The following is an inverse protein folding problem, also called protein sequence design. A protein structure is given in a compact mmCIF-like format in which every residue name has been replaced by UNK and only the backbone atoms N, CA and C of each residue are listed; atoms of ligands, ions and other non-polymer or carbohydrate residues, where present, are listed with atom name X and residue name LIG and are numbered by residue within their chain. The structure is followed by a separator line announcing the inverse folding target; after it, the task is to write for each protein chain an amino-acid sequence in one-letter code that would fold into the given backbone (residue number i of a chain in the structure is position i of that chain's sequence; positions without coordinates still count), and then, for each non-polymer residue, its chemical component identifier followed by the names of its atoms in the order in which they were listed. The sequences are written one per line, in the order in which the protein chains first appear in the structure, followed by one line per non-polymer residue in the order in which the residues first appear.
data_IF_658660857596
#
_entry.id   IF_658660857596
#
_cell.length_a   1.000
_cell.length_b   1.000
_cell.length_c   1.000
_cell.angle_alpha   90.00
_cell.angle_beta   90.00
_cell.angle_gamma   90.00
#
_symmetry.space_group_name_H-M   'P 1'
#
loop_
_entity.id
_entity.type
_entity.pdbx_description
1 polymer ?
#
# COMPACT_ATOMS: atom_id res chain seq x y z
N UNK A 1 -28.82 -7.56 7.73
CA UNK A 1 -27.68 -7.19 8.49
C UNK A 1 -28.50 -5.72 8.75
N UNK A 2 -27.93 -5.41 10.19
CA UNK A 2 -29.08 -4.59 10.83
C UNK A 2 -27.62 -3.16 10.75
N UNK A 3 -28.36 -1.92 11.21
CA UNK A 3 -27.25 -0.55 10.83
C UNK A 3 -26.30 -0.94 11.81
N UNK A 4 -26.93 -1.22 13.16
CA UNK A 4 -25.54 -1.57 13.91
C UNK A 4 -24.44 -2.41 13.31
N UNK A 5 -24.81 -3.69 12.86
CA UNK A 5 -23.72 -4.66 12.68
C UNK A 5 -22.88 -4.17 11.21
N UNK A 6 -23.56 -3.17 10.34
CA UNK A 6 -22.71 -2.74 9.32
C UNK A 6 -22.09 -1.45 10.00
N UNK A 7 -22.34 -0.31 10.60
CA UNK A 7 -21.53 0.41 11.10
C UNK A 7 -20.34 -0.25 11.93
N UNK A 8 -20.18 -1.05 12.40
CA UNK A 8 -19.36 -2.22 13.18
C UNK A 8 -18.12 -2.78 12.65
N UNK A 9 -19.06 -3.39 11.76
CA UNK A 9 -17.85 -3.20 10.57
C UNK A 9 -17.47 -2.33 9.57
N UNK A 10 -17.67 -1.26 9.13
CA UNK A 10 -17.26 -0.20 8.85
C UNK A 10 -15.80 0.56 9.74
N UNK A 11 -16.01 0.34 10.66
CA UNK A 11 -15.14 0.59 12.21
C UNK A 11 -14.01 0.08 12.48
N UNK A 12 -14.26 -0.96 11.97
CA UNK A 12 -13.43 -2.51 12.14
C UNK A 12 -12.77 -2.30 10.84
N UNK A 13 -13.21 -1.51 9.83
CA UNK A 13 -12.68 -1.68 8.67
C UNK A 13 -11.05 -0.38 9.07
N UNK A 14 -11.81 0.75 8.92
CA UNK A 14 -11.03 2.03 9.38
C UNK A 14 -9.94 1.67 10.63
N UNK A 15 -10.51 1.12 11.70
CA UNK A 15 -9.31 0.85 12.61
C UNK A 15 -7.95 -0.34 12.10
N UNK A 16 -8.67 -1.03 11.56
CA UNK A 16 -7.08 -1.96 10.62
C UNK A 16 -6.42 -1.08 9.68
N UNK A 17 -7.22 -0.01 8.80
CA UNK A 17 -6.72 0.70 7.79
C UNK A 17 -5.42 1.75 9.10
N UNK A 18 -6.23 1.85 10.02
CA UNK A 18 -4.82 2.69 10.61
C UNK A 18 -3.54 2.17 11.26
N UNK A 19 -4.05 0.88 11.52
CA UNK A 19 -2.88 -0.27 12.24
C UNK A 19 -2.29 -0.47 11.02
N UNK A 20 -2.72 -1.34 10.12
CA UNK A 20 -2.01 -1.98 9.22
C UNK A 20 -2.06 -2.17 7.96
N UNK A 21 -2.83 -0.93 7.66
CA UNK A 21 -3.10 -1.03 5.75
C UNK A 21 -1.84 -0.10 5.04
N UNK A 22 -0.82 0.37 5.80
CA UNK A 22 -0.63 1.39 5.01
C UNK A 22 0.05 0.99 3.45
N UNK A 23 0.70 -0.88 3.55
CA UNK A 23 1.29 -1.21 2.01
C UNK A 23 0.10 -0.79 1.28
N UNK A 24 -1.12 -1.25 1.66
CA UNK A 24 -2.29 -1.56 0.61
C UNK A 24 -2.72 -0.17 0.33
N UNK A 25 -2.70 0.88 0.77
CA UNK A 25 -3.01 2.67 0.85
C UNK A 25 -2.05 3.09 0.11
N UNK A 26 -0.70 2.46 0.04
CA UNK A 26 0.49 2.72 -1.09
C UNK A 26 0.25 2.45 -1.92
N UNK A 27 -0.33 1.14 -2.45
CA UNK A 27 -0.34 0.70 -3.56
C UNK A 27 -1.85 1.54 -4.27
N UNK A 28 -2.90 1.60 -3.29
CA UNK A 28 -3.96 2.05 -4.24
C UNK A 28 -3.55 3.59 -4.61
N UNK A 29 -2.65 4.34 -3.64
CA UNK A 29 -1.86 5.20 -4.29
C UNK A 29 -1.62 5.69 -5.75
N UNK A 30 -0.90 4.46 -6.13
CA UNK A 30 0.03 3.93 -6.92
C UNK A 30 -0.64 3.92 -8.36
N UNK A 31 -2.05 3.37 -7.81
CA UNK A 31 -3.12 3.21 -8.93
C UNK A 31 -3.83 4.10 -9.04
N UNK A 32 -4.50 5.02 -8.05
CA UNK A 32 -4.42 5.99 -8.76
C UNK A 32 -4.31 7.23 -9.10
N UNK A 33 -2.87 7.40 -9.11
CA UNK A 33 -2.21 8.29 -9.69
C UNK A 33 -1.67 8.16 -11.71
N UNK A 34 -1.41 6.59 -11.69
CA UNK A 34 -1.11 5.95 -13.23
C UNK A 34 -3.03 6.25 -13.85
N UNK A 35 -3.99 5.76 -13.05
CA UNK A 35 -5.21 6.26 -14.41
C UNK A 35 -5.66 7.73 -14.04
N UNK A 36 -5.52 8.71 -12.92
CA UNK A 36 -5.86 9.71 -12.84
C UNK A 36 -7.31 9.88 -12.64
N UNK A 37 -7.74 8.67 -11.73
CA UNK A 37 -9.10 8.57 -11.08
C UNK A 37 -8.91 8.26 -9.75
N UNK A 38 -9.58 8.88 -9.03
CA UNK A 38 -9.70 8.51 -7.51
C UNK A 38 -10.55 6.68 -7.41
N UNK A 39 -10.16 6.11 -6.16
CA UNK A 39 -10.40 4.52 -5.84
C UNK A 39 -11.02 4.77 -4.36
N UNK A 40 -12.18 4.16 -4.47
CA UNK A 40 -13.10 4.15 -3.15
C UNK A 40 -12.41 3.10 -2.34
N UNK A 41 -11.77 3.34 -0.93
CA UNK A 41 -11.04 2.48 -0.48
C UNK A 41 -12.33 1.59 0.19
N UNK A 42 -13.31 1.55 0.37
CA UNK A 42 -13.70 0.69 1.17
C UNK A 42 -14.48 -0.87 -0.22
N UNK A 43 -14.75 0.09 -1.07
CA UNK A 43 -14.85 -1.03 -2.65
C UNK A 43 -13.76 -1.81 -2.66
N UNK A 44 -12.79 -0.90 -2.93
CA UNK A 44 -11.44 -1.70 -3.10
C UNK A 44 -10.25 -2.78 -2.55
N UNK A 45 -11.40 -2.29 -0.41
CA UNK A 45 -10.68 -3.59 0.23
C UNK A 45 -11.76 -4.97 0.13
N UNK A 46 -12.89 -4.75 -0.46
CA UNK A 46 -14.07 -5.49 -0.24
C UNK A 46 -13.57 -6.37 -1.54
N UNK A 47 -13.13 -5.84 -2.46
CA UNK A 47 -12.80 -6.27 -3.99
C UNK A 47 -11.61 -7.23 -3.84
N UNK A 48 -10.71 -6.85 -2.82
CA UNK A 48 -9.27 -7.39 -2.32
C UNK A 48 -9.48 -8.60 -1.89
N UNK A 49 -10.46 -8.28 -0.51
CA UNK A 49 -11.22 -9.68 0.08
C UNK A 49 -11.65 -10.84 -0.77
N UNK A 50 -12.55 -10.04 -1.45
CA UNK A 50 -13.18 -11.01 -2.66
C UNK A 50 -12.69 -12.09 -3.37
N UNK A 51 -11.40 -11.40 -3.74
CA UNK A 51 -10.40 -12.11 -4.70
C UNK A 51 -9.13 -12.90 -4.17
N UNK A 52 -9.08 -12.85 -2.55
CA UNK A 52 -7.73 -13.27 -2.09
C UNK A 52 -6.82 -12.29 -2.38
N UNK A 53 -6.92 -11.36 -2.53
CA UNK A 53 -5.59 -10.59 -2.98
C UNK A 53 -4.73 -9.60 -2.06
N UNK A 54 -5.71 -10.08 -0.76
CA UNK A 54 -5.57 -9.38 0.80
C UNK A 54 -6.33 -10.12 1.92
N UNK A 55 -5.97 -10.01 3.32
CA UNK A 55 -6.17 -10.97 4.14
C UNK A 55 -7.25 -9.39 5.07
N UNK A 56 -7.92 -10.30 6.04
CA UNK A 56 -8.43 -9.44 6.99
C UNK A 56 -7.42 -8.36 8.09
N UNK A 57 -6.58 -8.94 7.93
CA UNK A 57 -5.31 -7.84 8.68
C UNK A 57 -4.64 -6.87 7.44
N UNK A 58 -5.18 -6.94 6.51
CA UNK A 58 -4.53 -6.06 5.40
C UNK A 58 -3.01 -6.70 4.63
N UNK A 59 -2.92 -7.64 5.56
CA UNK A 59 -1.71 -8.69 4.24
C UNK A 59 -1.80 -8.66 3.13
N UNK A 60 -1.07 -8.06 2.03
CA UNK A 60 -0.80 -8.27 0.58
C UNK A 60 -0.29 -9.51 0.40
N UNK A 61 -1.21 -10.57 -0.02
CA UNK A 61 -0.77 -11.53 -0.99
C UNK A 61 -0.22 -11.22 -2.34
N UNK A 62 -0.33 -10.38 -2.78
CA UNK A 62 -0.19 -10.46 -4.69
C UNK A 62 0.01 -8.58 -4.62
N UNK A 63 0.53 -8.21 -4.55
CA UNK A 63 0.68 -7.04 -4.77
C UNK A 63 0.94 -6.52 -6.37
N UNK A 64 1.33 -7.15 -6.82
CA UNK A 64 1.03 -6.78 -9.00
C UNK A 64 -0.08 -6.79 -9.33
N UNK A 65 -1.10 -8.10 -8.70
CA UNK A 65 -2.17 -7.82 -9.19
C UNK A 65 -3.43 -6.84 -8.65
N UNK A 66 -2.94 -6.42 -7.35
CA UNK A 66 -3.98 -5.64 -6.88
C UNK A 66 -3.61 -4.38 -7.85
N UNK A 67 -2.47 -3.88 -8.25
CA UNK A 67 -2.32 -2.75 -8.87
C UNK A 67 -2.83 -3.23 -10.18
N UNK A 68 -2.71 -4.42 -10.66
CA UNK A 68 -3.51 -4.48 -11.88
C UNK A 68 -4.52 -4.46 -11.59
N UNK A 69 -5.39 -5.50 -10.61
CA UNK A 69 -6.65 -5.06 -10.59
C UNK A 69 -7.23 -3.58 -10.92
N UNK A 70 -7.06 -2.28 -10.12
CA UNK A 70 -6.90 -1.10 -9.97
C UNK A 70 -6.47 0.09 -10.84
N UNK A 71 -4.92 -0.58 -11.97
CA UNK A 71 -4.80 0.32 -12.62
C UNK A 71 -4.55 -0.16 -13.99
N UNK A 72 -5.26 -1.48 -14.35
CA UNK A 72 -5.38 -1.87 -15.65
C UNK A 72 -4.59 -2.60 -16.27
N UNK A 73 -3.08 -2.46 -15.87
CA UNK A 73 -1.88 -2.83 -16.38
C UNK A 73 -1.56 -4.44 -16.23
N UNK A 74 -0.18 -5.07 -16.65
CA UNK A 74 0.57 -5.70 -15.96
C UNK A 74 1.67 -4.98 -15.33
N UNK A 75 1.84 -5.48 -13.95
CA UNK A 75 2.76 -4.49 -13.36
C UNK A 75 4.11 -5.61 -12.38
N UNK A 76 5.17 -5.13 -12.32
CA UNK A 76 6.00 -5.84 -12.24
C UNK A 76 6.68 -5.13 -10.81
N UNK A 77 6.98 -5.65 -10.04
CA UNK A 77 7.62 -5.44 -8.64
C UNK A 77 8.86 -5.76 -8.26
N UNK A 78 9.65 -5.02 -7.74
CA UNK A 78 11.54 -4.87 -7.75
C UNK A 78 12.13 -4.39 -6.28
N UNK A 79 12.57 -5.91 -5.97
CA UNK A 79 12.68 -4.57 -4.03
C UNK A 79 14.42 -4.59 -4.37
N UNK A 80 14.64 -3.54 -4.43
CA UNK A 80 15.85 -3.26 -4.31
C UNK A 80 16.46 -2.31 -2.63
N UNK A 81 18.42 -2.54 -2.58
CA UNK A 81 18.31 -1.94 -1.45
C UNK A 81 18.48 -0.21 -1.05
N UNK A 82 18.74 -0.18 -2.47
CA UNK A 82 19.34 1.20 -3.27
C UNK A 82 18.31 1.84 -4.28
N UNK A 83 18.14 2.86 -4.08
CA UNK A 83 17.29 3.12 -5.48
C UNK A 83 18.14 3.95 -6.87
N UNK A 84 18.09 3.49 -8.00
CA UNK A 84 18.50 4.27 -9.11
C UNK A 84 19.13 5.66 -9.39
N UNK A 85 19.97 6.53 -9.25
CA UNK A 85 19.97 7.23 -9.76
C UNK A 85 20.67 8.27 -10.58
N UNK A 86 19.51 9.08 -11.77
CA UNK A 86 18.13 9.20 -11.20
C UNK A 86 17.17 8.17 -10.81
N UNK A 87 16.46 8.50 -10.23
CA UNK A 87 14.92 7.51 -10.69
C UNK A 87 13.70 7.35 -11.55
N UNK A 88 13.63 6.23 -11.87
CA UNK A 88 13.08 6.50 -13.74
C UNK A 88 11.93 7.05 -13.36
N UNK A 89 11.45 7.73 -14.21
CA UNK A 89 9.87 8.85 -14.26
C UNK A 89 8.89 7.44 -14.06
N UNK A 90 8.80 6.83 -14.41
CA UNK A 90 7.65 5.19 -14.45
C UNK A 90 7.72 4.65 -13.67
N UNK A 91 8.96 4.79 -12.46
CA UNK A 91 9.06 3.57 -11.23
C UNK A 91 8.34 4.07 -10.19
N UNK A 92 6.98 3.99 -9.38
CA UNK A 92 6.19 4.04 -8.35
C UNK A 92 7.16 3.26 -7.40
N UNK A 93 7.63 4.16 -6.36
CA UNK A 93 8.72 3.69 -5.09
C UNK A 93 7.82 3.84 -3.63
N UNK A 94 7.50 2.29 -2.93
CA UNK A 94 7.07 2.24 -1.63
C UNK A 94 8.23 2.36 -0.62
N UNK A 95 8.77 2.91 0.53
CA UNK A 95 10.12 2.88 1.50
C UNK A 95 9.58 1.71 2.22
N UNK A 96 10.19 0.84 2.61
CA UNK A 96 9.44 -0.01 3.86
C UNK A 96 10.89 0.45 4.78
N UNK A 97 10.33 1.34 6.21
CA UNK A 97 10.87 1.74 7.34
C UNK A 97 10.89 0.43 8.71
N UNK A 98 11.74 0.43 9.08
CA UNK A 98 12.02 -0.42 9.98
C UNK A 98 12.35 0.16 11.52
N UNK A 99 11.72 -0.16 12.29
CA UNK A 99 12.09 0.44 13.90
C UNK A 99 12.86 -0.64 14.76
N UNK A 100 14.04 -0.92 15.10
CA UNK A 100 14.89 -1.89 15.88
C UNK A 100 14.26 -1.76 17.53
N UNK A 101 14.15 -0.56 17.76
CA UNK A 101 13.02 -0.55 19.36
C UNK A 101 12.08 -1.08 19.30
N UNK A 102 11.10 -0.97 18.71
CA UNK A 102 9.78 -1.42 18.50
C UNK A 102 9.94 -3.10 17.75
N UNK A 103 10.22 -3.11 16.68
CA UNK A 103 10.24 -4.31 15.91
C UNK A 103 9.19 -3.72 14.91
N UNK A 104 8.45 -2.91 14.79
CA UNK A 104 7.76 -2.44 14.05
C UNK A 104 7.98 -2.04 12.50
N UNK A 105 7.29 -2.39 11.39
CA UNK A 105 7.45 -1.97 9.81
C UNK A 105 6.86 -1.34 9.55
N UNK A 106 7.00 -0.30 8.81
CA UNK A 106 6.05 0.63 8.19
C UNK A 106 6.49 0.88 6.52
N UNK A 107 5.33 1.36 5.73
CA UNK A 107 5.69 1.28 4.27
C UNK A 107 5.10 2.66 4.28
N UNK A 108 5.76 3.50 3.43
CA UNK A 108 6.00 4.88 3.29
C UNK A 108 5.83 5.29 1.83
N UNK A 109 4.90 5.69 0.92
CA UNK A 109 5.31 6.06 -0.66
C UNK A 109 5.93 7.01 -0.59
N UNK A 110 6.78 7.04 -1.29
CA UNK A 110 7.90 7.63 -1.46
C UNK A 110 7.75 9.01 -1.67
N UNK A 111 7.69 10.31 -1.23
CA UNK A 111 7.44 11.51 -1.85
C UNK A 111 5.98 12.41 -0.94
N UNK A 112 5.55 11.42 -0.43
CA UNK A 112 3.83 11.48 0.08
C UNK A 112 4.65 11.69 1.64
N UNK A 113 3.79 12.24 2.46
CA UNK A 113 3.77 13.24 3.20
C UNK A 113 2.68 12.16 4.25
N UNK A 114 2.92 11.01 5.61
CA UNK A 114 1.91 10.72 6.06
C UNK A 114 1.06 11.70 7.36
N UNK A 115 0.06 11.64 7.25
CA UNK A 115 -0.37 12.66 8.02
C UNK A 115 -0.01 12.07 9.66
N UNK A 116 0.65 11.32 10.01
CA UNK A 116 0.82 10.79 11.06
C UNK A 116 2.67 10.73 11.31
N UNK A 117 3.22 11.34 11.45
CA UNK A 117 4.75 11.03 11.32
C UNK A 117 4.68 9.52 12.64
N UNK A 118 4.81 8.30 11.89
CA UNK A 118 4.88 7.18 12.60
C UNK A 118 6.11 6.96 13.60
N UNK A 119 5.95 6.63 14.60
CA UNK A 119 7.37 6.48 15.24
C UNK A 119 8.30 5.79 14.36
N UNK A 120 8.06 4.32 13.85
CA UNK A 120 8.82 3.75 13.27
C UNK A 120 8.99 4.52 11.61
N UNK A 121 9.00 5.45 11.71
CA UNK A 121 9.31 6.49 10.71
C UNK A 121 10.55 7.48 11.67
N UNK A 122 10.14 8.14 12.30
CA UNK A 122 10.98 9.21 12.90
C UNK A 122 12.05 8.64 13.45
N UNK A 123 12.21 7.22 14.02
CA UNK A 123 13.18 6.51 14.98
C UNK A 123 13.93 5.07 14.00
N UNK A 124 13.10 4.94 12.95
CA UNK A 124 13.80 4.07 12.16
C UNK A 124 14.45 4.48 10.82
N UNK A 125 14.99 3.62 10.09
CA UNK A 125 15.69 3.64 8.94
C UNK A 125 14.99 2.95 7.55
N UNK A 126 15.13 3.28 6.56
CA UNK A 126 14.57 2.51 5.04
C UNK A 126 15.79 1.31 5.24
N UNK A 127 15.37 0.24 5.03
CA UNK A 127 15.67 -1.09 5.03
C UNK A 127 15.55 -1.59 3.70
N UNK A 128 14.40 -1.35 3.17
CA UNK A 128 14.32 -1.86 1.61
C UNK A 128 13.19 -1.01 0.67
N UNK A 129 13.58 -0.59 -0.43
CA UNK A 129 12.31 -0.12 -1.47
C UNK A 129 11.63 -1.07 -2.47
N UNK A 130 10.10 -0.74 -1.93
CA UNK A 130 9.55 -1.60 -3.13
C UNK A 130 9.67 -0.71 -4.92
N UNK A 131 9.57 -1.24 -5.74
CA UNK A 131 9.50 -0.11 -7.12
C UNK A 131 8.56 -1.28 -7.43
N UNK A 132 7.72 -0.35 -8.36
CA UNK A 132 6.67 -1.21 -9.07
C UNK A 132 6.75 -0.37 -10.84
N UNK A 133 6.47 -1.40 -11.87
CA UNK A 133 6.75 -0.01 -12.86
C UNK A 133 5.51 -1.59 -13.79
N UNK A 134 5.26 -0.51 -14.90
CA UNK A 134 4.25 -1.39 -15.81
C UNK A 134 5.48 -2.35 -16.55
N UNK A 135 5.01 -3.35 -16.93
CA UNK A 135 6.12 -4.38 -18.08
C UNK A 135 5.83 -4.02 -18.92
N UNK A 136 7.09 -3.71 -19.85
CA UNK A 136 6.54 -3.35 -21.23
C UNK A 136 6.31 -4.59 -22.07
N UNK A 137 5.56 -4.73 -23.33
CA UNK A 137 4.85 -5.82 -24.08
C UNK A 137 6.16 -5.81 -24.89
#
# INVERSE_FOLDING_TARGET
MDVKERYNGIQTVFEKAGESACLFLSLLSIAEEYRGMPIDFIKAYRKCIELGLIEKDFYCKDQERILSLFASEQWKKTVLKELPDPVPENMYTVEKWFNERTGFTHFKRRGFDTLESSVTVKEGSIVEYYCYTVKDN
#
